data_IF_040856027621
#
_entry.id   IF_040856027621
#
_cell.length_a   1.000
_cell.length_b   1.000
_cell.length_c   1.000
_cell.angle_alpha   90.00
_cell.angle_beta   90.00
_cell.angle_gamma   90.00
#
_symmetry.space_group_name_H-M   'P 1'
#
loop_
_entity.id
_entity.type
_entity.pdbx_description
1 polymer ?
#
# COMPACT_ATOMS: atom_id res chain seq x y z
N UNK A 1 -33.21 -86.91 -8.38
CA UNK A 1 -33.91 -85.14 -8.84
C UNK A 1 -33.94 -84.26 -7.41
N UNK A 2 -34.16 -84.58 -6.53
CA UNK A 2 -33.78 -83.47 -5.27
C UNK A 2 -32.73 -82.86 -4.82
N UNK A 3 -31.44 -84.08 -5.16
CA UNK A 3 -29.75 -82.48 -5.16
C UNK A 3 -29.57 -82.01 -5.97
N UNK A 4 -30.04 -81.61 -7.05
CA UNK A 4 -29.51 -80.90 -8.19
C UNK A 4 -30.45 -79.16 -7.71
N UNK A 5 -31.68 -79.17 -7.28
CA UNK A 5 -32.68 -78.14 -6.72
C UNK A 5 -31.37 -77.51 -5.38
N UNK A 6 -31.04 -77.80 -4.38
CA UNK A 6 -30.31 -77.68 -3.25
C UNK A 6 -28.97 -76.68 -3.88
N UNK A 7 -28.26 -76.89 -4.98
CA UNK A 7 -27.10 -76.76 -5.22
C UNK A 7 -27.53 -75.45 -6.24
N UNK A 8 -28.65 -75.05 -6.80
CA UNK A 8 -28.78 -73.58 -7.59
C UNK A 8 -29.55 -73.17 -6.76
N UNK A 9 -30.80 -73.25 -5.30
CA UNK A 9 -30.98 -72.52 -4.72
C UNK A 9 -29.88 -72.15 -3.93
N UNK A 10 -28.42 -72.71 -3.63
CA UNK A 10 -27.08 -71.60 -2.91
C UNK A 10 -26.49 -70.85 -3.99
N UNK A 11 -26.14 -70.75 -5.26
CA UNK A 11 -25.51 -70.02 -5.89
C UNK A 11 -26.71 -69.23 -6.10
N UNK A 12 -28.27 -69.37 -5.81
CA UNK A 12 -28.91 -68.00 -6.44
C UNK A 12 -28.60 -66.92 -5.08
N UNK A 13 -28.67 -67.71 -3.83
CA UNK A 13 -28.72 -67.04 -3.00
C UNK A 13 -27.19 -66.31 -2.51
N UNK A 14 -26.00 -66.64 -3.01
CA UNK A 14 -24.58 -66.24 -3.15
C UNK A 14 -24.58 -65.11 -4.11
N UNK A 15 -25.77 -65.40 -5.52
CA UNK A 15 -25.14 -64.02 -6.42
C UNK A 15 -26.06 -62.92 -6.21
N UNK A 16 -27.35 -62.98 -4.93
CA UNK A 16 -28.40 -61.54 -4.00
C UNK A 16 -27.43 -61.32 -3.20
N UNK A 17 -26.22 -61.94 -2.50
CA UNK A 17 -25.26 -61.27 -1.19
C UNK A 17 -24.03 -60.16 -2.12
N UNK A 18 -23.53 -60.44 -3.25
CA UNK A 18 -22.56 -59.71 -3.86
C UNK A 18 -23.30 -58.45 -4.14
N UNK A 19 -24.64 -58.26 -4.63
CA UNK A 19 -24.60 -56.86 -5.09
C UNK A 19 -25.53 -55.90 -4.46
N UNK A 20 -25.17 -55.93 -2.50
CA UNK A 20 -25.20 -55.19 -1.84
C UNK A 20 -24.24 -54.31 -1.21
N UNK A 21 -22.74 -54.67 -1.24
CA UNK A 21 -21.61 -54.41 -0.76
C UNK A 21 -21.08 -53.21 -2.02
N UNK A 22 -21.71 -52.24 -2.54
CA UNK A 22 -21.84 -50.75 -3.28
C UNK A 22 -20.60 -50.13 -1.79
N UNK A 23 -19.58 -50.76 -1.63
CA UNK A 23 -18.81 -49.49 -0.72
C UNK A 23 -18.73 -48.97 -1.51
N UNK A 24 -19.31 -47.35 -1.44
CA UNK A 24 -19.02 -45.86 -2.06
C UNK A 24 -17.61 -45.75 -1.35
N UNK A 25 -16.28 -46.32 -1.93
CA UNK A 25 -14.69 -45.72 -1.77
C UNK A 25 -15.10 -43.94 -1.91
N UNK A 26 -15.44 -43.48 -0.60
CA UNK A 26 -14.95 -42.20 -0.16
C UNK A 26 -13.36 -42.12 -1.24
N UNK A 27 -13.83 -41.41 -2.17
CA UNK A 27 -11.92 -41.06 -2.81
C UNK A 27 -11.25 -40.39 -1.58
N UNK A 28 -10.07 -40.37 -1.44
CA UNK A 28 -9.07 -39.70 -0.03
C UNK A 28 -9.53 -38.53 -1.19
N UNK A 29 -9.46 -37.59 -0.51
CA UNK A 29 -9.95 -35.64 -1.30
C UNK A 29 -7.75 -35.77 -1.55
N UNK A 30 -7.75 -35.77 -2.85
CA UNK A 30 -6.44 -35.23 -3.69
C UNK A 30 -5.72 -34.37 -3.15
N UNK A 31 -4.51 -34.58 -3.14
CA UNK A 31 -3.54 -33.33 -2.38
C UNK A 31 -3.86 -32.21 -3.09
N UNK A 32 -4.17 -32.41 -4.10
CA UNK A 32 -4.38 -30.01 -4.86
C UNK A 32 -5.52 -30.15 -4.27
N UNK A 33 -6.27 -30.27 -4.21
CA UNK A 33 -7.60 -30.33 -3.48
C UNK A 33 -7.51 -29.89 -2.06
N UNK A 34 -6.79 -30.74 -1.33
CA UNK A 34 -6.68 -30.04 0.12
C UNK A 34 -5.87 -28.89 0.07
N UNK A 35 -4.72 -28.60 -1.15
CA UNK A 35 -3.99 -27.71 -1.18
C UNK A 35 -5.06 -26.33 -1.18
N UNK A 36 -5.56 -26.81 -2.08
CA UNK A 36 -7.08 -25.49 -2.81
C UNK A 36 -7.51 -25.18 -1.84
N UNK A 37 -8.47 -26.11 -0.38
CA UNK A 37 -8.78 -25.44 0.20
C UNK A 37 -8.21 -24.51 1.60
N UNK A 38 -7.09 -25.24 1.66
CA UNK A 38 -5.94 -24.57 2.73
C UNK A 38 -5.49 -22.95 2.25
N UNK A 39 -5.47 -22.96 1.12
CA UNK A 39 -4.74 -21.33 0.35
C UNK A 39 -6.37 -20.47 0.21
N UNK A 40 -7.86 -21.23 0.41
CA UNK A 40 -8.80 -20.26 0.71
C UNK A 40 -9.29 -19.92 1.86
N UNK A 41 -8.98 -21.04 2.99
CA UNK A 41 -8.81 -20.64 4.13
C UNK A 41 -7.73 -19.67 4.74
N UNK A 42 -6.64 -19.73 4.38
CA UNK A 42 -5.78 -18.68 4.41
C UNK A 42 -5.69 -17.25 3.99
N UNK A 43 -6.55 -17.19 2.82
CA UNK A 43 -7.04 -16.61 2.01
C UNK A 43 -8.36 -15.63 3.07
N UNK A 44 -8.99 -16.05 3.58
CA UNK A 44 -10.37 -15.75 4.80
C UNK A 44 -9.80 -15.52 5.93
N UNK A 45 -8.72 -15.67 6.40
CA UNK A 45 -7.72 -14.99 7.56
C UNK A 45 -7.33 -13.72 7.73
N UNK A 46 -6.57 -14.17 6.63
CA UNK A 46 -5.82 -12.45 5.69
C UNK A 46 -6.51 -11.62 5.43
N UNK A 47 -7.70 -11.64 4.99
CA UNK A 47 -8.77 -10.61 4.45
C UNK A 47 -9.57 -10.04 5.41
N UNK A 48 -9.94 -10.88 6.06
CA UNK A 48 -10.45 -10.76 8.08
C UNK A 48 -9.42 -9.62 8.41
N UNK A 49 -7.92 -9.96 8.96
CA UNK A 49 -7.32 -8.89 9.30
C UNK A 49 -6.81 -7.66 8.14
N UNK A 50 -7.33 -7.25 7.10
CA UNK A 50 -7.19 -6.19 5.92
C UNK A 50 -8.45 -5.70 6.48
N UNK A 51 -9.63 -6.16 6.87
CA UNK A 51 -11.07 -5.37 7.00
C UNK A 51 -10.98 -4.95 8.68
N UNK A 52 -9.97 -5.63 9.45
CA UNK A 52 -9.64 -5.00 10.88
C UNK A 52 -9.48 -3.82 10.64
N UNK A 53 -7.79 -3.89 9.91
CA UNK A 53 -6.94 -2.88 9.62
C UNK A 53 -7.99 -1.39 8.88
N UNK A 54 -8.65 -1.68 8.01
CA UNK A 54 -9.45 -1.04 7.28
C UNK A 54 -10.40 -0.34 8.03
N UNK A 55 -11.16 -0.90 8.85
CA UNK A 55 -11.65 -0.33 10.20
C UNK A 55 -11.46 0.36 11.12
N UNK A 56 -10.30 -0.23 11.55
CA UNK A 56 -9.41 1.09 12.05
C UNK A 56 -9.24 2.31 11.54
N UNK A 57 -8.62 2.13 10.30
CA UNK A 57 -8.22 3.74 9.44
C UNK A 57 -9.73 4.26 9.13
N UNK A 58 -10.93 3.12 8.93
CA UNK A 58 -11.78 3.97 8.99
C UNK A 58 -12.12 5.03 10.32
N UNK A 59 -12.13 4.61 11.58
CA UNK A 59 -12.42 5.19 12.45
C UNK A 59 -11.42 6.25 12.93
N UNK A 60 -10.48 6.27 12.63
CA UNK A 60 -9.21 7.45 12.23
C UNK A 60 -10.05 8.55 11.80
N UNK A 61 -10.27 8.37 10.21
CA UNK A 61 -10.55 9.62 9.69
C UNK A 61 -11.90 10.06 10.01
N UNK A 62 -12.72 9.43 10.40
CA UNK A 62 -14.14 9.71 10.57
C UNK A 62 -13.79 11.02 12.11
N UNK A 63 -12.60 10.47 13.00
CA UNK A 63 -12.53 11.05 14.25
C UNK A 63 -12.10 12.97 13.58
N UNK A 64 -11.20 12.31 12.77
CA UNK A 64 -10.46 13.24 12.02
C UNK A 64 -11.34 14.62 11.13
N UNK A 65 -12.57 13.73 10.63
CA UNK A 65 -13.17 14.45 10.23
C UNK A 65 -14.19 15.24 10.94
N UNK A 66 -14.46 14.65 12.12
CA UNK A 66 -14.92 15.61 13.10
C UNK A 66 -14.35 16.66 13.58
N UNK A 67 -13.18 16.38 13.63
CA UNK A 67 -12.01 17.48 13.93
C UNK A 67 -11.71 18.78 13.28
N UNK A 68 -11.76 18.56 11.52
CA UNK A 68 -11.73 19.24 10.81
C UNK A 68 -12.93 20.33 10.47
N UNK A 69 -14.25 19.20 10.80
CA UNK A 69 -15.61 20.28 10.42
C UNK A 69 -15.44 20.79 11.85
N UNK A 70 -14.95 20.72 13.49
CA UNK A 70 -15.32 21.82 13.92
C UNK A 70 -14.47 22.66 14.18
N UNK A 71 -13.06 22.90 13.75
CA UNK A 71 -12.10 23.65 13.26
C UNK A 71 -12.54 24.55 12.39
N UNK A 72 -13.77 24.23 10.92
CA UNK A 72 -13.78 24.69 10.10
C UNK A 72 -15.13 25.74 10.68
N UNK A 73 -15.87 25.33 11.67
CA UNK A 73 -17.13 26.24 12.19
C UNK A 73 -16.62 27.12 13.18
N UNK A 74 -15.17 27.05 13.89
CA UNK A 74 -14.55 28.21 14.54
C UNK A 74 -13.86 28.91 13.92
N UNK A 75 -13.20 28.92 13.02
CA UNK A 75 -12.52 29.41 11.53
C UNK A 75 -13.70 30.25 10.67
N UNK A 76 -15.06 29.75 10.54
CA UNK A 76 -16.31 31.09 10.35
C UNK A 76 -16.33 31.83 10.75
N UNK A 77 -16.80 31.21 12.48
CA UNK A 77 -16.72 32.26 13.66
C UNK A 77 -15.90 34.02 13.33
N UNK A 78 -14.62 33.30 13.37
CA UNK A 78 -13.66 34.11 13.68
C UNK A 78 -13.62 35.01 12.28
N UNK A 79 -13.90 34.60 11.22
CA UNK A 79 -13.80 35.13 9.72
C UNK A 79 -14.97 36.17 9.47
N UNK A 80 -15.90 36.18 9.84
CA UNK A 80 -17.29 36.88 10.83
C UNK A 80 -16.35 38.52 11.16
N UNK A 81 -15.91 38.14 12.28
CA UNK A 81 -15.99 40.12 12.98
C UNK A 81 -14.97 40.19 12.17
N UNK A 82 -13.90 39.37 11.70
CA UNK A 82 -12.53 39.65 10.49
C UNK A 82 -12.85 40.22 9.09
N UNK A 83 -13.97 39.82 8.82
CA UNK A 83 -14.84 40.36 7.08
C UNK A 83 -14.75 41.99 7.68
N UNK A 84 -16.08 41.93 8.77
CA UNK A 84 -16.30 43.14 9.23
C UNK A 84 -15.01 44.62 9.39
N UNK A 85 -14.24 44.26 9.85
CA UNK A 85 -13.33 44.66 10.00
C UNK A 85 -12.32 45.04 8.74
N UNK A 86 -12.10 44.36 8.03
CA UNK A 86 -11.40 44.38 6.57
C UNK A 86 -12.46 45.09 5.34
N UNK A 87 -13.75 44.95 5.56
CA UNK A 87 -14.61 45.73 4.82
C UNK A 87 -14.96 47.36 5.55
N UNK A 88 -14.61 47.08 6.72
CA UNK A 88 -14.53 48.94 7.03
C UNK A 88 -13.34 49.49 6.56
N UNK A 89 -12.18 49.19 6.49
CA UNK A 89 -11.12 49.13 5.79
C UNK A 89 -10.85 49.74 4.53
N UNK A 90 -11.44 48.67 3.57
CA UNK A 90 -11.59 48.75 1.77
C UNK A 90 -12.81 49.90 2.16
N UNK A 91 -13.76 50.25 2.62
CA UNK A 91 -14.72 51.34 2.79
C UNK A 91 -14.25 52.48 2.41
N UNK A 92 -13.54 52.72 3.99
CA UNK A 92 -12.59 54.10 3.99
C UNK A 92 -11.54 54.01 2.78
N UNK A 93 -10.92 53.53 2.11
CA UNK A 93 -10.32 53.83 0.98
C UNK A 93 -11.36 53.95 -0.33
N UNK A 94 -12.12 53.20 -0.12
CA UNK A 94 -13.21 53.65 -1.69
C UNK A 94 -14.00 55.20 -1.27
N UNK A 95 -14.45 55.52 0.14
CA UNK A 95 -15.03 56.38 0.14
C UNK A 95 -13.88 57.52 0.17
N UNK A 96 -12.61 57.65 -0.04
CA UNK A 96 -11.77 58.33 0.04
C UNK A 96 -11.53 59.15 1.75
N UNK A 97 -11.83 57.99 2.50
CA UNK A 97 -11.73 59.11 4.15
C UNK A 97 -9.75 58.68 4.12
N UNK A 98 -9.06 57.65 3.43
CA UNK A 98 -7.76 57.44 3.67
C UNK A 98 -7.00 58.94 2.83
N UNK A 99 -7.93 59.25 1.31
CA UNK A 99 -7.25 60.30 0.98
C UNK A 99 -7.34 61.49 1.33
N UNK A 100 -8.51 61.49 2.61
CA UNK A 100 -8.44 62.73 3.06
C UNK A 100 -7.57 63.08 4.53
N UNK A 101 -6.83 61.63 4.68
CA UNK A 101 -5.47 61.61 5.36
C UNK A 101 -4.65 62.31 4.91
N UNK A 102 -4.43 61.56 3.62
CA UNK A 102 -2.68 62.44 2.71
C UNK A 102 -3.42 63.61 2.74
N UNK A 103 -4.11 64.05 2.37
CA UNK A 103 -4.07 65.67 2.17
C UNK A 103 -3.89 66.48 3.29
N UNK A 104 -4.58 65.70 4.65
CA UNK A 104 -4.01 66.41 6.05
C UNK A 104 -2.46 66.58 6.50
N UNK A 105 -1.97 65.71 6.14
CA UNK A 105 -0.37 65.29 6.27
C UNK A 105 0.04 66.43 5.49
N UNK A 106 -0.21 66.55 4.17
CA UNK A 106 -0.03 67.29 2.91
C UNK A 106 -0.10 68.61 3.30
N UNK A 107 -1.25 69.27 4.30
CA UNK A 107 -1.35 70.43 4.77
C UNK A 107 -0.67 71.37 6.17
N UNK A 108 -0.05 70.27 6.35
CA UNK A 108 0.71 70.79 7.73
C UNK A 108 1.54 72.30 7.41
N UNK A 109 1.52 72.97 8.71
CA UNK A 109 1.68 74.39 8.63
C UNK A 109 3.17 74.34 8.53
N UNK A 110 3.77 73.50 9.33
CA UNK A 110 5.59 73.16 9.44
C UNK A 110 6.27 72.09 9.31
N UNK A 111 7.32 72.03 9.30
CA UNK A 111 7.89 70.68 9.12
C UNK A 111 7.89 69.50 9.56
N UNK A 112 7.89 70.19 11.27
CA UNK A 112 7.53 69.70 12.42
C UNK A 112 6.50 68.77 12.25
N UNK A 113 5.43 69.66 11.89
CA UNK A 113 4.23 69.26 12.17
C UNK A 113 3.70 68.07 10.80
N UNK A 114 4.14 67.86 9.65
CA UNK A 114 4.78 67.50 8.84
C UNK A 114 5.24 66.15 9.01
N UNK A 115 5.93 65.53 9.66
CA UNK A 115 6.44 64.77 9.96
C UNK A 115 5.70 63.68 11.52
N UNK A 116 4.88 64.40 12.04
CA UNK A 116 4.23 64.23 13.28
C UNK A 116 3.51 63.41 12.49
N UNK A 117 2.51 64.03 12.09
CA UNK A 117 1.11 63.37 10.37
C UNK A 117 1.54 62.43 9.79
N UNK A 118 2.93 62.90 9.20
CA UNK A 118 3.46 61.53 8.77
C UNK A 118 3.35 60.06 9.27
N UNK A 119 4.08 60.29 10.22
CA UNK A 119 4.35 59.14 11.13
C UNK A 119 2.96 58.63 11.59
N UNK A 120 2.02 58.93 11.90
CA UNK A 120 0.21 58.75 12.09
C UNK A 120 -0.17 57.96 10.72
N UNK A 121 0.25 58.27 9.86
CA UNK A 121 -0.35 58.13 8.24
C UNK A 121 0.08 56.69 8.07
N UNK A 122 1.73 56.42 8.67
CA UNK A 122 2.17 55.31 8.64
C UNK A 122 1.72 54.52 9.16
N UNK A 123 1.65 54.80 10.82
CA UNK A 123 1.04 53.74 11.66
C UNK A 123 -0.48 53.54 11.06
N UNK A 124 -1.24 54.40 10.41
CA UNK A 124 -3.06 53.70 10.08
C UNK A 124 -2.67 52.74 8.81
N UNK A 125 -2.01 53.42 8.26
CA UNK A 125 -1.78 52.30 6.82
C UNK A 125 -1.32 50.85 7.05
N UNK A 126 -0.16 50.70 8.22
CA UNK A 126 0.53 50.05 8.42
C UNK A 126 -0.51 48.44 9.31
N UNK A 127 -1.09 49.32 9.95
CA UNK A 127 -2.57 48.52 10.60
C UNK A 127 -3.42 48.06 9.77
N UNK A 128 -3.93 48.71 8.56
CA UNK A 128 -5.03 48.71 7.57
C UNK A 128 -4.44 47.29 7.01
N UNK A 129 -3.18 47.48 6.57
CA UNK A 129 -2.82 46.82 6.18
C UNK A 129 -2.56 45.17 6.32
N UNK A 130 -2.17 45.06 7.76
CA UNK A 130 -2.26 44.09 8.88
C UNK A 130 -3.43 43.73 9.34
N UNK A 131 -4.72 44.20 9.09
CA UNK A 131 -5.87 43.61 8.74
C UNK A 131 -6.56 43.22 7.92
N UNK A 132 -6.03 43.70 6.45
CA UNK A 132 -6.32 42.47 5.20
C UNK A 132 -5.58 41.43 5.34
N UNK A 133 -4.04 41.79 5.58
CA UNK A 133 -3.15 40.22 5.43
C UNK A 133 -3.36 39.06 6.76
N UNK A 134 -4.22 40.01 7.74
CA UNK A 134 -4.46 38.88 8.57
C UNK A 134 -5.80 38.29 8.16
N UNK A 135 -6.60 38.93 7.32
CA UNK A 135 -8.21 38.23 6.88
C UNK A 135 -8.03 37.27 6.00
N UNK A 136 -7.03 37.75 4.78
CA UNK A 136 -6.53 36.50 3.70
C UNK A 136 -6.14 35.46 4.29
N UNK A 137 -5.17 35.51 5.04
CA UNK A 137 -3.98 34.30 5.73
C UNK A 137 -5.63 33.34 6.31
N UNK A 138 -6.58 34.10 6.84
CA UNK A 138 -7.23 33.18 8.10
C UNK A 138 -8.32 32.81 6.62
N UNK A 139 -8.72 33.20 5.50
CA UNK A 139 -9.58 32.77 4.80
C UNK A 139 -8.98 31.83 4.14
N UNK A 140 -7.83 32.19 3.66
CA UNK A 140 -6.70 30.82 2.96
C UNK A 140 -7.10 29.85 3.82
N UNK A 141 -6.40 29.90 5.24
CA UNK A 141 -6.59 28.68 6.02
C UNK A 141 -8.12 28.05 6.04
N UNK A 142 -9.18 28.58 6.10
CA UNK A 142 -10.72 28.27 6.04
C UNK A 142 -10.94 27.67 4.66
N UNK A 143 -10.53 28.02 3.60
CA UNK A 143 -10.75 26.78 2.29
C UNK A 143 -9.55 25.96 2.79
N UNK A 144 -8.41 25.58 2.91
CA UNK A 144 -7.86 24.77 3.10
C UNK A 144 -8.59 23.26 3.79
N UNK A 145 -8.76 24.22 4.70
CA UNK A 145 -9.69 23.10 5.99
C UNK A 145 -10.61 22.60 5.68
N UNK A 146 -11.53 23.07 4.03
CA UNK A 146 -12.67 22.82 3.52
C UNK A 146 -12.08 21.85 2.63
N UNK A 147 -11.23 21.66 2.32
CA UNK A 147 -10.67 21.36 1.01
C UNK A 147 -10.34 20.18 1.41
N UNK A 148 -9.50 20.01 2.48
CA UNK A 148 -9.54 18.59 3.55
C UNK A 148 -10.32 17.89 4.04
N UNK A 149 -11.78 18.71 4.46
CA UNK A 149 -12.46 17.82 4.87
C UNK A 149 -13.72 17.17 3.52
N UNK A 150 -13.48 17.51 2.63
CA UNK A 150 -13.72 17.37 1.63
C UNK A 150 -12.74 16.05 0.31
N UNK A 151 -11.51 15.55 0.78
CA UNK A 151 -10.52 14.99 0.24
C UNK A 151 -11.03 13.80 1.39
N UNK A 152 -11.01 14.39 2.33
CA UNK A 152 -11.61 12.69 3.74
C UNK A 152 -12.65 12.05 3.66
N UNK A 153 -13.76 12.77 3.11
CA UNK A 153 -14.93 12.83 3.28
C UNK A 153 -14.86 11.42 1.95
N UNK A 154 -14.17 11.78 0.68
CA UNK A 154 -13.82 11.09 -0.49
C UNK A 154 -13.29 9.70 0.05
N UNK A 155 -12.86 9.89 0.57
CA UNK A 155 -11.56 8.45 0.92
C UNK A 155 -12.23 8.00 1.88
N UNK A 156 -12.90 8.50 2.88
CA UNK A 156 -14.03 7.77 3.70
C UNK A 156 -15.06 6.87 2.69
N UNK A 157 -15.70 7.32 1.59
CA UNK A 157 -16.40 6.47 1.07
C UNK A 157 -15.37 5.49 -0.24
N UNK A 158 -14.40 5.71 -0.25
CA UNK A 158 -14.23 4.73 -1.49
C UNK A 158 -13.40 4.07 0.19
N UNK A 159 -12.55 3.86 1.12
CA UNK A 159 -12.77 2.41 2.22
C UNK A 159 -13.88 2.03 2.73
N UNK A 160 -15.09 3.06 2.59
CA UNK A 160 -16.55 2.02 2.81
C UNK A 160 -16.66 1.15 1.90
N UNK A 161 -16.56 1.10 0.40
CA UNK A 161 -16.98 0.62 -0.58
C UNK A 161 -15.89 -0.23 -0.28
N UNK A 162 -14.47 -0.38 -0.61
CA UNK A 162 -13.92 -1.70 -0.13
C UNK A 162 -13.93 -1.88 1.09
N UNK A 163 -14.30 -2.15 1.59
CA UNK A 163 -14.09 -2.89 3.10
C UNK A 163 -16.07 -3.41 3.05
N UNK A 164 -17.16 -3.53 2.06
CA UNK A 164 -17.67 -4.11 1.38
C UNK A 164 -17.92 -5.11 0.71
N UNK A 165 -17.08 -4.29 -0.16
CA UNK A 165 -16.47 -5.79 -1.08
C UNK A 165 -15.72 -6.67 -0.70
N UNK A 166 -14.76 -6.74 0.33
CA UNK A 166 -14.20 -7.67 1.19
C UNK A 166 -15.21 -8.45 1.59
N UNK A 167 -15.69 -8.09 2.75
CA UNK A 167 -16.93 -9.03 3.12
C UNK A 167 -17.74 -9.66 2.34
N UNK A 168 -17.96 -9.03 1.32
CA UNK A 168 -18.64 -10.23 0.04
C UNK A 168 -17.72 -11.26 -0.09
N UNK A 169 -16.34 -10.68 -0.49
CA UNK A 169 -15.77 -12.01 -0.80
C UNK A 169 -15.25 -12.75 0.65
N UNK A 170 -15.14 -12.49 1.43
CA UNK A 170 -15.35 -14.00 2.82
C UNK A 170 -16.26 -14.49 2.65
N UNK A 171 -17.49 -13.96 2.66
CA UNK A 171 -18.82 -14.77 2.73
C UNK A 171 -18.62 -15.82 1.65
N UNK A 172 -18.22 -15.55 0.14
CA UNK A 172 -17.74 -16.13 -1.16
C UNK A 172 -17.17 -17.14 -0.91
N UNK A 173 -15.94 -16.90 -0.18
CA UNK A 173 -14.35 -18.11 0.28
C UNK A 173 -15.18 -19.20 0.66
N UNK A 174 -16.19 -18.27 2.06
CA UNK A 174 -16.24 -19.46 3.43
C UNK A 174 -17.17 -20.13 2.40
N UNK A 175 -18.56 -19.76 1.90
CA UNK A 175 -19.18 -21.04 1.00
C UNK A 175 -18.66 -21.96 0.07
N UNK A 176 -17.19 -21.19 -0.51
CA UNK A 176 -16.36 -22.29 -1.07
C UNK A 176 -16.07 -23.24 -0.54
N UNK A 177 -15.11 -22.91 0.83
CA UNK A 177 -14.25 -24.00 1.54
C UNK A 177 -15.07 -25.11 2.92
N UNK A 178 -16.63 -24.28 2.81
CA UNK A 178 -17.70 -24.96 3.44
C UNK A 178 -17.81 -26.46 2.67
N UNK A 179 -17.99 -25.83 1.14
CA UNK A 179 -18.36 -26.63 0.03
C UNK A 179 -17.28 -27.76 0.42
N UNK A 180 -16.09 -27.76 -0.11
CA UNK A 180 -15.42 -28.14 -0.57
C UNK A 180 -14.71 -29.11 0.27
N UNK A 181 -15.25 -28.64 1.90
CA UNK A 181 -14.58 -29.13 3.32
C UNK A 181 -15.93 -30.45 3.03
N UNK A 182 -17.43 -30.03 3.00
CA UNK A 182 -18.14 -31.22 3.03
C UNK A 182 -17.84 -32.18 1.91
N UNK A 183 -17.24 -32.29 0.80
CA UNK A 183 -17.20 -32.71 -0.15
C UNK A 183 -15.68 -33.64 -0.35
N UNK A 184 -14.99 -33.31 0.49
CA UNK A 184 -13.53 -33.78 0.83
C UNK A 184 -13.84 -35.16 0.97
N UNK A 185 -14.73 -35.78 1.60
CA UNK A 185 -14.98 -37.23 2.62
C UNK A 185 -14.22 -37.45 3.69
N UNK A 186 -13.46 -36.29 4.33
CA UNK A 186 -12.94 -36.59 5.63
C UNK A 186 -12.82 -35.11 6.27
N UNK A 187 -13.72 -34.71 6.57
CA UNK A 187 -13.90 -32.83 6.71
C UNK A 187 -13.70 -32.80 7.83
N UNK A 188 -13.40 -33.35 8.80
CA UNK A 188 -12.70 -33.42 10.44
C UNK A 188 -11.16 -33.04 10.22
N UNK A 189 -10.46 -34.04 9.89
CA UNK A 189 -8.97 -33.86 9.44
C UNK A 189 -8.46 -32.40 8.62
N UNK A 190 -9.53 -32.42 7.77
CA UNK A 190 -9.58 -30.77 6.63
C UNK A 190 -9.48 -30.10 7.61
N UNK A 191 -10.78 -29.78 8.60
CA UNK A 191 -10.72 -28.85 9.26
C UNK A 191 -9.47 -28.41 10.07
N UNK A 192 -9.18 -29.95 10.96
CA UNK A 192 -7.76 -29.44 12.09
C UNK A 192 -6.58 -29.46 11.20
N UNK A 193 -6.09 -29.75 9.88
CA UNK A 193 -5.46 -28.75 9.32
C UNK A 193 -5.50 -27.38 8.68
N UNK A 194 -6.26 -26.88 8.38
CA UNK A 194 -7.14 -25.23 8.19
C UNK A 194 -6.57 -24.99 9.75
N UNK A 195 -7.29 -25.38 10.77
CA UNK A 195 -6.54 -24.42 12.27
C UNK A 195 -5.58 -24.68 12.25
N UNK A 196 -4.67 -25.44 12.07
CA UNK A 196 -2.93 -25.86 12.14
C UNK A 196 -2.74 -24.77 11.52
N UNK A 197 -3.22 -24.75 10.46
CA UNK A 197 -2.25 -23.95 9.54
C UNK A 197 -2.34 -22.48 9.36
N UNK A 198 -3.53 -21.88 10.36
CA UNK A 198 -3.99 -20.48 10.51
C UNK A 198 -3.47 -20.23 11.87
N UNK A 199 -3.25 -20.89 12.98
CA UNK A 199 -2.53 -20.82 14.58
C UNK A 199 -0.83 -20.89 13.59
N UNK A 200 -0.58 -21.44 12.83
CA UNK A 200 1.29 -21.19 12.25
C UNK A 200 1.31 -20.53 11.69
N UNK A 201 0.25 -19.88 10.50
CA UNK A 201 0.54 -18.80 9.96
C UNK A 201 0.62 -17.22 11.02
N UNK A 202 -0.49 -17.31 11.59
CA UNK A 202 -0.57 -16.07 12.57
C UNK A 202 0.66 -15.67 13.79
N UNK A 203 1.08 -17.11 14.20
CA UNK A 203 2.21 -16.51 14.90
C UNK A 203 3.48 -16.77 14.41
N UNK A 204 4.03 -17.54 13.85
CA UNK A 204 4.80 -17.66 13.00
C UNK A 204 5.78 -17.16 11.23
N UNK A 205 4.54 -17.60 10.39
CA UNK A 205 4.57 -17.80 9.14
C UNK A 205 4.91 -16.15 8.67
N UNK A 206 3.84 -15.59 9.24
CA UNK A 206 3.89 -14.20 8.95
C UNK A 206 4.64 -12.99 9.67
N UNK A 207 5.59 -13.49 10.56
CA UNK A 207 6.38 -13.17 11.27
C UNK A 207 7.75 -13.08 10.32
N UNK A 208 8.21 -13.74 10.22
CA UNK A 208 9.15 -14.66 9.04
C UNK A 208 8.93 -14.08 7.54
N UNK A 209 8.42 -14.38 7.32
CA UNK A 209 7.84 -13.58 5.95
C UNK A 209 7.93 -11.57 6.00
N UNK A 210 7.68 -11.08 6.72
CA UNK A 210 7.76 -9.62 7.06
C UNK A 210 9.06 -9.60 7.86
N UNK A 211 10.01 -10.46 8.23
CA UNK A 211 11.40 -10.45 8.74
C UNK A 211 11.82 -10.41 7.03
N UNK A 212 11.84 -11.11 6.40
CA UNK A 212 12.42 -11.26 4.80
C UNK A 212 12.04 -9.79 4.54
N UNK A 213 10.90 -9.80 4.19
CA UNK A 213 10.95 -8.67 3.72
C UNK A 213 11.60 -6.99 4.33
N UNK A 214 11.16 -6.83 5.10
CA UNK A 214 11.99 -6.06 6.34
C UNK A 214 13.73 -5.98 6.07
N UNK A 215 14.30 -7.26 5.70
CA UNK A 215 15.89 -7.40 5.76
C UNK A 215 15.92 -6.70 4.25
N UNK A 216 15.51 -7.09 3.15
CA UNK A 216 15.39 -6.44 2.06
C UNK A 216 15.12 -5.62 1.76
N UNK A 217 14.41 -4.73 2.03
CA UNK A 217 13.70 -3.29 2.27
C UNK A 217 15.02 -2.44 2.82
N UNK A 218 15.64 -3.17 4.08
CA UNK A 218 16.97 -2.03 4.11
C UNK A 218 18.29 -2.59 3.72
N UNK A 219 18.19 -3.85 2.75
CA UNK A 219 19.32 -3.88 1.54
C UNK A 219 19.79 -2.76 0.63
N UNK A 220 18.16 -2.62 0.37
CA UNK A 220 17.32 -1.43 -0.75
C UNK A 220 17.85 -0.59 -0.74
N UNK A 221 18.11 -0.13 0.43
CA UNK A 221 18.80 1.27 0.73
C UNK A 221 19.88 1.27 1.04
N UNK A 222 20.66 0.92 0.63
CA UNK A 222 21.84 0.54 0.61
C UNK A 222 22.42 0.10 -0.92
N UNK A 223 21.03 -0.17 -2.08
CA UNK A 223 21.55 -0.80 -3.20
C UNK A 223 22.35 0.83 -4.22
N UNK A 224 21.75 2.40 -3.75
CA UNK A 224 22.39 3.16 -4.60
C UNK A 224 23.86 3.34 -4.08
N UNK A 225 24.48 2.94 -3.12
CA UNK A 225 26.51 3.01 -2.82
C UNK A 225 26.60 2.02 -3.34
N UNK A 226 25.95 0.45 -3.26
CA UNK A 226 26.48 -0.30 -3.96
C UNK A 226 26.63 -0.20 -5.93
N UNK A 227 25.76 0.53 -5.89
CA UNK A 227 25.98 0.67 -7.88
C UNK A 227 27.37 1.59 -8.35
N UNK A 228 27.26 2.89 -7.45
CA UNK A 228 28.47 3.51 -7.44
C UNK A 228 29.46 3.04 -7.56
N UNK A 229 29.82 2.29 -6.50
CA UNK A 229 30.73 1.63 -6.26
C UNK A 229 31.29 0.20 -7.14
N UNK A 230 30.04 -0.37 -7.95
CA UNK A 230 30.39 -0.89 -9.23
C UNK A 230 31.39 -0.42 -10.09
N UNK A 231 32.92 -1.06 -10.35
CA UNK A 231 33.59 -0.75 -11.64
C UNK A 231 32.12 -1.20 -13.17
N UNK A 232 32.11 -0.24 -13.95
CA UNK A 232 30.97 -0.90 -15.08
C UNK A 232 29.96 -0.73 -14.99
N UNK A 233 29.31 -0.48 -13.69
CA UNK A 233 27.70 -0.54 -13.16
C UNK A 233 26.77 0.83 -13.88
N UNK A 234 27.11 1.55 -14.28
CA UNK A 234 26.66 2.82 -14.61
C UNK A 234 27.39 2.59 -16.06
N UNK A 235 26.93 3.05 -17.31
CA UNK A 235 27.36 3.36 -18.64
C UNK A 235 26.53 4.81 -18.70
N UNK A 236 27.11 5.65 -19.68
CA UNK A 236 26.81 6.49 -20.28
C UNK A 236 27.09 6.47 -21.94
N UNK A 237 25.80 7.03 -22.31
CA UNK A 237 25.62 6.58 -24.06
C UNK A 237 24.68 8.23 -24.52
N UNK A 238 25.64 9.59 -24.65
CA UNK A 238 25.30 10.33 -24.46
C UNK A 238 24.74 11.02 -23.76
N UNK A 239 23.20 11.62 -23.75
CA UNK A 239 22.65 11.91 -22.49
C UNK A 239 21.48 10.53 -22.19
N UNK A 240 21.52 9.48 -22.33
CA UNK A 240 21.64 8.49 -21.59
C UNK A 240 22.45 7.99 -20.77
N UNK A 241 22.20 7.70 -19.15
CA UNK A 241 22.37 6.54 -18.33
C UNK A 241 21.88 5.36 -18.29
N UNK A 242 22.21 4.26 -18.57
CA UNK A 242 22.50 3.09 -18.35
C UNK A 242 22.60 1.91 -17.04
N UNK A 243 21.86 1.74 -15.50
CA UNK A 243 22.35 1.43 -14.80
C UNK A 243 22.09 -0.73 -15.24
N UNK A 244 23.13 -1.06 -15.07
CA UNK A 244 23.00 -2.75 -15.29
C UNK A 244 23.18 -3.46 -13.66
N UNK A 245 22.48 -4.30 -13.86
CA UNK A 245 22.70 -5.04 -12.07
C UNK A 245 22.69 -6.56 -12.79
N UNK A 246 23.79 -7.64 -12.67
CA UNK A 246 23.56 -8.72 -12.02
C UNK A 246 23.00 -9.30 -11.20
N UNK A 247 21.91 -10.59 -11.55
CA UNK A 247 22.06 -11.47 -10.47
C UNK A 247 22.39 -12.18 -9.50
N UNK A 248 24.05 -12.33 -10.23
CA UNK A 248 25.15 -12.65 -8.76
C UNK A 248 25.85 -11.82 -8.16
N UNK A 249 25.78 -10.39 -8.93
CA UNK A 249 25.94 -9.28 -7.97
C UNK A 249 25.47 -8.85 -6.87
N UNK A 250 23.85 -8.70 -7.27
CA UNK A 250 22.49 -8.78 -6.61
C UNK A 250 23.13 -9.72 -4.99
N UNK A 251 22.94 -11.18 -5.65
CA UNK A 251 22.63 -11.77 -4.43
C UNK A 251 24.13 -11.78 -3.74
N UNK A 252 25.48 -11.41 -4.01
CA UNK A 252 26.00 -11.41 -3.37
C UNK A 252 26.16 -10.05 -2.49
N UNK A 253 25.59 -8.75 -2.92
CA UNK A 253 25.41 -7.46 -2.00
C UNK A 253 24.70 -7.91 -1.28
N UNK A 254 23.61 -8.65 -1.48
CA UNK A 254 22.16 -9.19 -0.37
C UNK A 254 23.07 -9.98 0.48
N UNK A 255 23.40 -10.97 0.38
CA UNK A 255 24.72 -11.95 1.43
C UNK A 255 25.29 -10.99 2.68
N UNK A 256 26.00 -10.39 1.47
CA UNK A 256 26.64 -9.56 2.57
C UNK A 256 26.26 -8.24 3.61
N UNK A 257 24.72 -7.88 2.76
CA UNK A 257 24.08 -7.17 3.91
C UNK A 257 23.26 -7.97 4.78
N UNK A 258 23.30 -8.95 5.12
CA UNK A 258 22.09 -9.54 6.03
C UNK A 258 22.69 -11.45 5.74
N UNK A 259 23.00 -11.92 6.92
CA UNK A 259 23.30 -13.31 6.84
C UNK A 259 21.76 -13.95 6.35
N UNK A 260 21.11 -13.68 6.35
CA UNK A 260 19.32 -14.38 5.99
C UNK A 260 19.23 -14.45 4.43
N UNK A 261 19.99 -14.03 3.88
CA UNK A 261 19.87 -14.04 2.28
C UNK A 261 21.41 -15.20 1.74
N UNK A 262 21.71 -15.87 2.97
CA UNK A 262 22.92 -17.51 2.36
C UNK A 262 21.50 -18.14 2.22
N UNK A 263 20.48 -18.95 2.24
CA UNK A 263 19.42 -19.53 1.88
C UNK A 263 18.72 -19.11 1.21
N UNK A 264 18.69 -18.11 0.63
CA UNK A 264 17.49 -17.42 -0.76
C UNK A 264 18.41 -16.65 -2.07
N UNK A 265 18.26 -16.84 -2.84
CA UNK A 265 18.25 -16.52 -4.63
C UNK A 265 17.76 -15.29 -5.03
N UNK A 266 17.86 -14.61 -5.85
CA UNK A 266 17.08 -14.11 -6.52
C UNK A 266 17.37 -14.39 -7.95
N UNK A 267 16.79 -14.70 -8.84
CA UNK A 267 16.87 -15.30 -10.12
C UNK A 267 15.89 -14.19 -11.13
N UNK A 268 16.89 -13.68 -11.73
CA UNK A 268 16.13 -13.00 -13.04
C UNK A 268 15.30 -13.27 -14.13
N UNK A 269 14.52 -13.41 -14.69
CA UNK A 269 14.26 -13.84 -15.57
C UNK A 269 13.25 -13.01 -16.72
N UNK A 270 13.08 -13.10 -18.25
CA UNK A 270 12.63 -12.04 -18.96
C UNK A 270 11.11 -11.64 -17.89
N UNK A 271 11.67 -10.34 -17.65
CA UNK A 271 10.19 -9.31 -17.52
C UNK A 271 9.87 -10.07 -15.94
N UNK A 272 10.82 -11.11 -15.07
CA UNK A 272 10.38 -11.44 -14.31
C UNK A 272 11.66 -11.41 -12.94
N UNK A 273 11.50 -11.21 -11.40
CA UNK A 273 12.09 -11.59 -10.59
C UNK A 273 11.79 -12.51 -9.65
N UNK A 274 12.60 -13.36 -9.59
CA UNK A 274 11.96 -14.69 -8.50
C UNK A 274 12.87 -14.89 -7.68
N UNK A 275 13.15 -14.36 -6.37
CA UNK A 275 13.04 -14.43 -4.91
C UNK A 275 13.31 -15.63 -4.28
N UNK A 276 13.70 -16.92 -4.17
CA UNK A 276 13.34 -17.84 -3.30
C UNK A 276 13.94 -18.92 -2.54
N UNK A 277 13.66 -19.42 -1.61
CA UNK A 277 14.45 -19.55 -0.40
C UNK A 277 14.00 -20.68 0.35
N UNK A 278 14.84 -21.67 1.09
CA UNK A 278 14.60 -22.34 2.09
C UNK A 278 15.58 -22.14 3.63
N UNK A 279 14.76 -22.37 4.44
CA UNK A 279 15.39 -22.24 5.93
C UNK A 279 14.35 -23.18 6.76
N UNK A 280 15.11 -24.05 7.87
CA UNK A 280 14.46 -24.55 8.28
C UNK A 280 13.18 -25.52 7.91
N UNK A 281 11.85 -25.38 8.48
CA UNK A 281 10.61 -25.60 7.82
C UNK A 281 9.73 -24.53 7.03
N UNK A 282 10.52 -23.22 6.67
CA UNK A 282 10.38 -22.11 5.85
C UNK A 282 10.44 -22.26 4.53
N UNK A 283 9.94 -22.91 3.14
CA UNK A 283 9.90 -22.19 2.36
C UNK A 283 9.35 -21.17 1.88
N UNK A 284 9.91 -20.00 1.06
CA UNK A 284 9.40 -18.64 0.98
C UNK A 284 9.85 -18.54 -0.85
N UNK A 285 9.04 -18.22 -1.51
CA UNK A 285 8.76 -17.63 -2.97
C UNK A 285 8.50 -16.74 -3.39
N UNK A 286 8.99 -15.39 -3.83
CA UNK A 286 8.21 -14.02 -4.17
C UNK A 286 8.61 -14.00 -5.38
N UNK A 287 7.55 -13.40 -6.50
CA UNK A 287 8.34 -13.57 -7.76
C UNK A 287 7.19 -12.02 -8.01
N UNK A 288 8.13 -11.05 -8.59
CA UNK A 288 7.32 -9.74 -9.43
C UNK A 288 8.30 -9.45 -9.93
N UNK A 289 8.09 -7.64 -10.32
CA UNK A 289 8.31 -7.20 -11.82
C UNK A 289 8.64 -5.91 -10.90
N UNK A 290 9.46 -4.96 -11.63
CA UNK A 290 10.00 -3.46 -11.66
C UNK A 290 8.83 -2.83 -12.88
N UNK A 291 8.52 -1.63 -12.39
CA UNK A 291 7.91 -0.23 -13.03
C UNK A 291 8.35 0.96 -12.75
N UNK A 292 8.52 1.93 -13.82
CA UNK A 292 8.39 3.39 -13.73
C UNK A 292 7.43 3.73 -13.12
N UNK A 293 7.48 4.24 -11.56
CA UNK A 293 6.41 5.71 -11.18
C UNK A 293 7.31 6.78 -11.47
N UNK A 294 5.96 7.34 -11.44
CA UNK A 294 6.74 9.11 -11.60
C UNK A 294 6.16 10.26 -10.41
N UNK A 295 5.26 9.19 -9.59
CA UNK A 295 4.40 9.98 -8.80
C UNK A 295 4.23 8.99 -6.95
N UNK A 296 4.65 9.55 -5.68
CA UNK A 296 5.23 11.14 -5.69
C UNK A 296 6.02 11.79 -5.87
N UNK A 297 7.13 10.35 -6.59
CA UNK A 297 8.55 10.90 -6.92
C UNK A 297 9.51 9.55 -7.88
N UNK A 298 10.01 10.04 -8.73
CA UNK A 298 10.45 8.95 -10.29
C UNK A 298 11.43 8.34 -9.14
N UNK A 299 10.20 6.69 -9.29
CA UNK A 299 11.41 5.46 -8.60
C UNK A 299 10.80 4.36 -9.58
N UNK A 300 11.16 3.52 -9.09
CA UNK A 300 11.38 2.13 -9.92
C UNK A 300 11.07 1.20 -9.02
N UNK A 301 9.58 0.78 -8.72
CA UNK A 301 8.72 -0.02 -7.71
C UNK A 301 8.88 -1.09 -8.34
N UNK A 302 8.85 -2.35 -7.03
CA UNK A 302 9.16 -3.51 -7.23
C UNK A 302 7.25 -3.94 -6.49
N UNK A 303 6.59 -4.51 -7.71
CA UNK A 303 5.52 -5.39 -7.24
C UNK A 303 5.73 -6.51 -7.25
N UNK A 304 5.00 -7.26 -6.06
CA UNK A 304 4.92 -8.61 -6.09
C UNK A 304 3.20 -9.28 -6.34
N UNK A 305 3.75 -9.63 -7.99
CA UNK A 305 2.74 -10.65 -8.69
C UNK A 305 2.20 -11.86 -7.94
N UNK A 306 3.17 -12.55 -7.61
CA UNK A 306 2.81 -13.99 -6.60
C UNK A 306 3.86 -14.00 -5.50
N UNK A 307 3.35 -14.77 -4.38
CA UNK A 307 3.72 -15.08 -3.03
C UNK A 307 3.59 -16.50 -2.66
N UNK A 308 4.28 -17.75 -2.60
CA UNK A 308 4.14 -18.70 -2.36
C UNK A 308 4.53 -18.86 -0.92
N UNK A 309 4.02 -19.75 0.09
CA UNK A 309 4.71 -19.86 1.66
C UNK A 309 4.55 -21.48 1.48
N UNK A 310 5.15 -22.41 1.90
CA UNK A 310 5.19 -23.91 2.56
C UNK A 310 4.16 -24.31 0.66
N UNK A 311 4.53 -23.84 -0.14
CA UNK A 311 3.83 -24.03 -1.48
C UNK A 311 2.27 -23.37 -1.62
N UNK A 312 1.93 -22.68 -0.66
CA UNK A 312 0.50 -22.05 -0.59
C UNK A 312 0.52 -21.05 -0.88
N UNK A 313 -0.12 -20.41 -1.90
CA UNK A 313 -0.15 -19.05 -2.42
C UNK A 313 -0.75 -18.13 -1.85
N UNK A 314 -0.11 -17.03 -1.32
CA UNK A 314 -0.68 -16.19 -0.16
C UNK A 314 -1.59 -15.20 -0.98
N UNK A 315 -2.34 -14.34 -0.72
CA UNK A 315 -3.47 -14.04 -1.07
C UNK A 315 -3.06 -12.61 -1.64
N UNK A 316 -3.85 -11.75 -2.45
CA UNK A 316 -3.25 -10.11 -2.76
C UNK A 316 -3.58 -9.58 -1.69
N UNK A 317 -3.93 -9.59 -0.55
CA UNK A 317 -4.17 -9.15 0.57
C UNK A 317 -2.73 -8.63 1.50
N UNK A 318 -2.45 -9.77 1.56
CA UNK A 318 -0.56 -9.80 2.22
C UNK A 318 -0.12 -9.32 1.23
N UNK A 319 -0.32 -9.31 -0.09
CA UNK A 319 0.84 -9.37 -0.85
C UNK A 319 1.16 -7.69 -1.16
N UNK A 320 -0.15 -6.63 -1.25
CA UNK A 320 -0.61 -5.19 -0.93
C UNK A 320 -0.30 -4.91 0.37
N UNK A 321 -0.17 -5.41 1.05
CA UNK A 321 0.72 -4.88 2.33
C UNK A 321 1.54 -4.81 2.92
N UNK A 322 2.80 -6.11 1.99
CA UNK A 322 4.17 -6.00 2.29
C UNK A 322 4.61 -5.27 1.75
N UNK A 323 4.54 -5.04 -0.15
CA UNK A 323 4.58 -3.61 -0.61
C UNK A 323 4.43 -2.67 -0.34
N UNK A 324 3.15 -2.21 0.55
CA UNK A 324 3.10 -0.69 1.37
C UNK A 324 3.96 -0.64 2.69
N UNK A 325 4.28 -1.99 3.62
CA UNK A 325 5.13 -1.95 4.68
C UNK A 325 6.26 -1.51 4.56
N UNK A 326 6.88 -2.47 3.49
CA UNK A 326 8.62 -2.62 3.15
C UNK A 326 9.09 -1.78 1.48
N UNK A 327 9.18 -0.86 1.25
CA UNK A 327 10.11 -0.04 0.10
C UNK A 327 10.70 -0.52 -0.26
N UNK A 328 10.61 -1.61 -1.72
CA UNK A 328 11.55 -2.35 -2.58
C UNK A 328 11.89 -1.48 -3.43
N UNK A 329 11.30 -0.21 -3.34
CA UNK A 329 11.82 0.30 -4.82
C UNK A 329 13.42 0.97 -4.42
N UNK A 330 13.59 1.55 -6.12
CA UNK A 330 14.86 2.29 -6.00
C UNK A 330 14.28 3.30 -6.85
N UNK A 331 15.55 3.93 -5.93
CA UNK A 331 15.68 5.92 -6.06
C UNK A 331 16.50 6.30 -7.46
N UNK A 332 16.57 6.38 -8.71
CA UNK A 332 17.49 6.79 -9.40
C UNK A 332 18.01 8.38 -9.08
N UNK A 333 17.70 9.32 -8.21
CA UNK A 333 17.59 10.42 -8.12
C UNK A 333 18.85 10.46 -6.51
N UNK A 334 19.15 9.18 -5.96
CA UNK A 334 19.89 8.96 -4.85
C UNK A 334 21.16 8.94 -5.45
N UNK A 335 20.99 8.22 -6.71
CA UNK A 335 22.48 7.84 -7.40
C UNK A 335 23.02 9.48 -8.19
N UNK A 336 22.33 10.13 -9.05
CA UNK A 336 22.79 11.33 -9.85
C UNK A 336 21.20 11.72 -9.50
N UNK A 337 20.99 13.15 -8.51
CA UNK A 337 20.12 14.14 -8.65
C UNK A 337 19.56 14.34 -10.50
N UNK A 338 20.01 15.08 -11.40
CA UNK A 338 19.74 15.11 -12.18
C UNK A 338 18.81 14.33 -13.41
N UNK A 339 18.72 12.93 -13.25
CA UNK A 339 18.00 11.86 -13.45
C UNK A 339 16.96 11.27 -13.27
N UNK A 340 15.61 10.63 -14.49
CA UNK A 340 14.75 9.88 -14.04
C UNK A 340 14.73 8.92 -15.16
N UNK A 341 14.57 7.67 -13.85
CA UNK A 341 14.43 6.42 -14.82
C UNK A 341 13.24 6.74 -16.08
N UNK A 342 13.22 6.14 -16.70
CA UNK A 342 12.58 5.95 -17.89
C UNK A 342 11.97 4.79 -18.40
N UNK A 343 12.74 4.04 -18.24
CA UNK A 343 12.84 2.40 -18.53
C UNK A 343 13.22 1.46 -17.75
N UNK A 344 12.96 0.08 -17.33
CA UNK A 344 13.13 -0.64 -16.37
C UNK A 344 13.01 -1.96 -17.12
N UNK A 345 14.02 -2.89 -17.63
CA UNK A 345 13.78 -4.12 -18.22
C UNK A 345 14.45 -4.88 -17.94
N UNK A 346 13.75 -6.21 -17.54
CA UNK A 346 14.65 -7.43 -16.76
C UNK A 346 14.63 -8.65 -18.12
N UNK A 347 16.20 -9.03 -18.16
CA UNK A 347 16.47 -10.18 -19.00
C UNK A 347 16.99 -11.12 -18.00
N UNK A 348 17.29 -12.48 -18.87
CA UNK A 348 18.27 -13.77 -18.00
C UNK A 348 19.16 -13.32 -17.84
N UNK A 349 19.72 -13.23 -15.94
CA UNK A 349 20.51 -12.81 -15.71
C UNK A 349 21.23 -11.48 -15.27
N UNK A 350 20.25 -10.36 -15.70
CA UNK A 350 20.38 -8.70 -15.93
C UNK A 350 19.37 -8.26 -15.97
N UNK A 351 19.56 -7.27 -15.05
CA UNK A 351 18.26 -6.32 -14.76
C UNK A 351 19.05 -4.67 -15.19
N UNK A 352 18.08 -4.32 -16.49
CA UNK A 352 18.78 -2.83 -17.03
C UNK A 352 17.67 -1.52 -16.51
N UNK A 353 18.05 -1.00 -16.26
CA UNK A 353 17.60 0.21 -16.38
C UNK A 353 17.86 1.75 -16.89
N UNK A 354 17.10 2.57 -17.64
CA UNK A 354 17.27 3.62 -18.37
C UNK A 354 16.96 4.68 -17.63
N UNK A 355 18.11 5.73 -17.79
CA UNK A 355 17.86 7.08 -17.33
C UNK A 355 17.52 8.02 -18.09
N UNK A 356 17.17 9.42 -17.83
CA UNK A 356 17.13 10.32 -18.99
C UNK A 356 17.25 11.59 -17.87
N UNK A 357 18.24 12.22 -18.21
CA UNK A 357 18.42 13.97 -17.89
C UNK A 357 16.92 14.42 -17.79
N UNK A 358 16.95 14.71 -16.24
CA UNK A 358 15.55 15.68 -15.87
C UNK A 358 16.02 17.41 -16.04
N UNK A 359 15.55 18.37 -16.37
CA UNK A 359 15.95 19.24 -15.85
C UNK A 359 14.91 20.27 -15.17
#
# INVERSE_FOLDING_TARGET
MKRRYNIIALLVSILLFVQLTSTSVYAEPSPEETREILQKSLSIVEIDHEIERITQRQNELDQQQLTLTSQLQEQKEQIHIQQERAGSVVRSYYTGERDSLLMTVLGGRSFKDLFILYDYYQIIIGRDQAVLDKFQERYRSMQQTSTRIAQTAQELDELKSNLQNQRERVITLQKEVDGQVAASGNADAIQKLMNELTIYWENIGIYEVKRYFKALASAMQNLPDFIQNQNGGISTTGTTYTIRIGQNELNQFLREQNPIFNDFAFQFEEDRITASGKRDQLELSIEGHYTVENEPQNSIRFHVDKLLFNQLELPDTTRRMLEKEFDLGFYPQKILSFVKATEVSTSEGVLEVKLAISF
#
